data_IF_851348278425
#
_entry.id   IF_851348278425
#
_cell.length_a   1.000
_cell.length_b   1.000
_cell.length_c   1.000
_cell.angle_alpha   90.00
_cell.angle_beta   90.00
_cell.angle_gamma   90.00
#
_symmetry.space_group_name_H-M   'P 1'
#
loop_
_entity.id
_entity.type
_entity.pdbx_description
1 polymer ?
#
# COMPACT_ATOMS: atom_id res chain seq x y z
N UNK A 1 4.66 1.84 2.83
CA UNK A 1 5.46 1.85 3.82
C UNK A 1 5.47 0.34 4.35
N UNK A 2 6.43 -0.12 5.20
CA UNK A 2 6.50 -1.53 5.58
C UNK A 2 5.54 -1.44 7.17
N UNK A 3 4.59 -1.79 7.47
CA UNK A 3 3.79 -2.30 8.80
C UNK A 3 5.12 -2.31 9.75
N UNK A 4 5.52 -3.02 10.03
CA UNK A 4 7.09 -2.91 11.05
C UNK A 4 7.80 -1.90 11.31
N UNK A 5 7.92 -1.23 10.21
CA UNK A 5 8.78 -0.26 10.23
C UNK A 5 8.03 1.37 11.23
N UNK A 6 6.25 1.57 10.85
CA UNK A 6 5.61 2.43 11.30
C UNK A 6 6.31 1.89 12.89
N UNK A 7 5.75 0.56 13.17
CA UNK A 7 5.76 -0.19 14.54
C UNK A 7 7.16 0.70 15.49
N UNK A 8 8.05 0.49 14.29
CA UNK A 8 9.71 0.58 15.05
C UNK A 8 9.47 2.22 15.64
N UNK A 9 8.75 2.78 14.47
CA UNK A 9 9.13 4.14 14.05
C UNK A 9 8.80 5.12 15.37
N UNK A 10 6.77 4.35 15.81
CA UNK A 10 6.28 5.17 16.90
C UNK A 10 6.90 4.51 18.17
N UNK A 11 7.30 3.29 18.24
CA UNK A 11 7.81 2.85 19.75
C UNK A 11 9.91 3.49 20.09
N UNK A 12 10.04 4.09 19.23
CA UNK A 12 11.21 4.84 19.00
C UNK A 12 10.72 6.75 20.05
N UNK A 13 10.10 6.72 19.36
CA UNK A 13 9.05 8.21 19.82
C UNK A 13 8.82 8.11 21.21
N UNK A 14 8.67 6.80 22.19
CA UNK A 14 7.85 6.62 23.37
C UNK A 14 6.00 5.79 23.21
N UNK A 15 5.96 6.05 21.76
CA UNK A 15 4.33 5.61 21.24
C UNK A 15 4.25 4.49 20.88
N UNK A 16 4.57 3.49 21.60
CA UNK A 16 4.51 2.21 20.70
C UNK A 16 2.87 2.11 20.40
N UNK A 17 2.89 1.42 19.38
CA UNK A 17 0.94 0.76 18.65
C UNK A 17 0.81 -0.29 19.63
N UNK A 18 -0.14 -0.62 20.28
CA UNK A 18 -0.64 -1.71 20.74
C UNK A 18 -1.92 -2.37 20.06
N UNK A 19 -2.36 -3.16 19.83
CA UNK A 19 -3.21 -4.06 19.82
C UNK A 19 -3.92 -4.76 20.64
N UNK A 20 -5.11 -4.22 21.19
CA UNK A 20 -6.22 -5.22 22.11
C UNK A 20 -7.70 -5.65 21.13
N UNK A 21 -7.50 -6.89 21.33
CA UNK A 21 -8.36 -7.64 20.13
C UNK A 21 -8.50 -7.17 18.79
N UNK A 22 -9.19 -6.01 18.50
CA UNK A 22 -9.51 -5.59 17.04
C UNK A 22 -9.38 -4.09 16.99
N UNK A 23 -9.37 -3.50 18.15
CA UNK A 23 -8.81 -2.10 17.94
C UNK A 23 -7.04 -1.66 17.69
N UNK A 24 -6.93 -0.79 17.24
CA UNK A 24 -5.35 -0.48 17.07
C UNK A 24 -5.39 1.23 17.91
N UNK A 25 -4.61 0.94 18.90
CA UNK A 25 -4.16 2.42 20.13
C UNK A 25 -2.85 2.84 19.90
N UNK A 26 -2.65 4.37 19.58
CA UNK A 26 -1.16 4.86 19.77
C UNK A 26 -1.08 4.70 21.96
N UNK A 27 -0.23 4.45 22.27
CA UNK A 27 0.20 4.64 23.36
C UNK A 27 0.86 5.78 24.17
N UNK A 28 0.82 6.57 25.23
CA UNK A 28 1.08 7.79 25.03
C UNK A 28 0.79 9.37 23.51
N UNK A 29 -0.01 9.37 23.22
CA UNK A 29 -0.30 9.89 22.09
C UNK A 29 -0.02 10.93 22.06
N UNK A 30 0.13 12.01 23.29
CA UNK A 30 0.95 13.23 23.08
C UNK A 30 2.21 13.48 23.06
N UNK A 31 2.67 12.66 22.45
CA UNK A 31 4.13 12.83 22.34
C UNK A 31 4.76 12.42 20.79
N UNK A 32 3.39 12.18 19.95
CA UNK A 32 3.22 12.43 18.42
C UNK A 32 2.22 13.24 17.94
N UNK A 33 2.58 14.08 17.14
CA UNK A 33 1.96 15.09 16.03
C UNK A 33 0.53 14.54 15.33
N UNK A 34 -0.25 15.11 15.70
CA UNK A 34 -1.32 14.49 15.16
C UNK A 34 -1.65 13.95 13.31
N UNK A 35 -0.73 15.10 12.92
CA UNK A 35 -0.19 14.48 11.32
C UNK A 35 0.42 13.10 11.66
N UNK A 36 0.93 12.74 11.93
CA UNK A 36 1.68 11.12 12.40
C UNK A 36 0.44 10.23 12.86
N UNK A 37 -0.60 10.88 13.37
CA UNK A 37 -1.82 9.86 14.22
C UNK A 37 -2.31 9.19 12.91
N UNK A 38 -2.72 10.72 12.07
CA UNK A 38 -3.74 10.51 10.89
C UNK A 38 -2.78 9.77 9.95
N UNK A 39 -1.43 9.28 9.43
CA UNK A 39 -0.59 8.64 8.74
C UNK A 39 -0.78 7.07 9.47
N UNK A 40 -0.94 6.88 10.69
CA UNK A 40 -0.83 5.42 11.02
C UNK A 40 -2.43 5.05 11.00
N UNK A 41 -3.48 5.77 11.47
CA UNK A 41 -4.67 5.81 10.90
C UNK A 41 -4.78 5.45 9.47
N UNK A 42 -4.45 6.19 8.20
CA UNK A 42 -4.74 5.95 6.95
C UNK A 42 -3.73 4.36 6.62
N UNK A 43 -2.79 3.29 7.46
CA UNK A 43 -2.29 2.34 7.06
C UNK A 43 -3.15 1.28 8.34
N UNK A 44 -4.31 1.32 9.41
CA UNK A 44 -4.60 0.82 9.66
C UNK A 44 -5.03 -0.66 9.83
N UNK A 45 -5.31 -0.88 8.60
CA UNK A 45 -5.99 -2.63 8.26
C UNK A 45 -4.77 -3.26 8.03
N UNK A 46 -3.35 -2.69 7.65
CA UNK A 46 -2.26 -3.18 7.51
C UNK A 46 -1.61 -3.62 8.47
N UNK A 47 -0.94 -2.63 9.51
CA UNK A 47 -0.89 -2.50 10.34
C UNK A 47 -1.61 -3.81 11.87
N UNK A 48 -2.94 -4.05 11.51
CA UNK A 48 -4.04 -4.79 12.45
C UNK A 48 -3.41 -5.99 11.24
N UNK A 49 -3.13 -6.37 10.83
CA UNK A 49 -2.88 -7.56 9.85
C UNK A 49 -1.56 -7.85 10.58
N UNK A 50 -0.49 -7.10 10.48
CA UNK A 50 1.19 -7.64 10.79
C UNK A 50 0.63 -8.06 12.35
N UNK A 51 0.60 -6.66 13.44
CA UNK A 51 0.35 -6.97 14.84
C UNK A 51 -0.56 -8.63 14.99
N UNK A 52 -1.34 -8.85 14.32
CA UNK A 52 -1.64 -10.37 14.47
C UNK A 52 -0.98 -11.02 13.50
N UNK A 53 0.33 -10.98 12.91
CA UNK A 53 1.43 -11.95 12.49
C UNK A 53 0.82 -12.57 11.29
N UNK A 54 -0.67 -11.90 10.52
CA UNK A 54 -1.20 -12.34 9.31
C UNK A 54 -0.56 -11.15 7.86
N UNK A 55 0.87 -10.64 8.07
CA UNK A 55 1.39 -9.61 6.98
C UNK A 55 2.50 -10.51 6.91
N UNK A 56 2.49 -11.02 5.21
CA UNK A 56 3.78 -11.89 4.79
C UNK A 56 4.68 -10.83 4.53
N UNK A 57 6.22 -11.35 3.69
CA UNK A 57 6.88 -11.01 3.14
C UNK A 57 6.32 -10.70 1.29
N UNK A 58 5.35 -12.20 1.16
CA UNK A 58 5.00 -12.08 -0.40
C UNK A 58 3.59 -10.45 -0.37
N UNK A 59 3.43 -10.38 0.91
CA UNK A 59 1.86 -9.19 0.73
C UNK A 59 2.48 -8.18 1.08
N UNK A 60 3.47 -7.83 1.39
CA UNK A 60 4.45 -6.69 1.64
C UNK A 60 4.96 -6.42 -0.17
N UNK A 61 5.19 -7.03 -0.65
CA UNK A 61 5.64 -6.85 -1.94
C UNK A 61 4.99 -6.38 -2.79
N UNK A 62 3.63 -7.39 -2.84
CA UNK A 62 2.44 -7.03 -3.78
C UNK A 62 1.99 -5.60 -3.25
N UNK A 63 1.98 -5.39 -2.08
CA UNK A 63 1.38 -4.23 -1.92
C UNK A 63 2.27 -2.70 -2.21
N UNK A 64 3.48 -3.25 -1.85
CA UNK A 64 4.70 -1.73 -2.29
C UNK A 64 4.73 -1.42 -3.55
N UNK A 65 4.63 -2.54 -4.12
CA UNK A 65 4.64 -2.67 -5.46
C UNK A 65 3.64 -2.26 -6.40
N UNK A 66 1.94 -2.51 -5.71
CA UNK A 66 1.18 -1.77 -6.63
C UNK A 66 0.53 0.07 -5.91
N UNK A 67 1.30 0.14 -4.81
CA UNK A 67 1.28 1.65 -4.45
C UNK A 67 2.52 2.11 -4.99
N UNK A 68 3.27 1.99 -5.44
CA UNK A 68 4.53 2.83 -6.44
C UNK A 68 3.87 2.48 -7.60
N UNK A 69 3.09 1.71 -8.30
CA UNK A 69 2.05 1.40 -9.98
C UNK A 69 0.90 2.66 -9.69
N UNK A 70 0.28 2.81 -8.49
CA UNK A 70 -0.85 3.62 -8.29
C UNK A 70 -0.22 5.38 -8.17
N UNK A 71 0.87 5.26 -7.39
CA UNK A 71 1.53 6.62 -7.55
C UNK A 71 2.22 7.43 -8.68
N UNK A 72 2.73 5.90 -9.38
CA UNK A 72 2.93 6.70 -11.12
C UNK A 72 1.82 6.79 -11.84
N UNK A 73 0.86 6.07 -11.68
CA UNK A 73 -0.70 5.95 -12.90
C UNK A 73 -1.36 7.42 -12.58
N UNK A 74 -1.35 8.00 -11.16
CA UNK A 74 -2.10 9.00 -10.55
C UNK A 74 -1.34 10.40 -11.17
N UNK A 75 -0.01 10.24 -11.44
CA UNK A 75 0.89 11.23 -11.54
C UNK A 75 1.06 11.49 -9.98
N UNK A 76 1.29 10.82 -9.21
CA UNK A 76 1.56 11.55 -7.79
C UNK A 76 3.34 11.64 -7.50
N UNK A 77 3.57 10.35 -8.30
CA UNK A 77 4.96 10.92 -8.41
C UNK A 77 5.59 11.42 -9.78
N UNK A 78 5.95 12.67 -9.05
CA UNK A 78 6.81 13.85 -10.09
C UNK A 78 7.50 13.59 -10.86
N UNK A 79 8.43 12.29 -10.58
CA UNK A 79 9.41 11.60 -11.45
C UNK A 79 8.56 11.04 -12.43
N UNK A 80 9.28 10.43 -13.45
CA UNK A 80 8.19 9.75 -14.97
C UNK A 80 9.76 8.31 -14.35
N UNK A 81 8.71 7.11 -14.08
CA UNK A 81 8.51 6.27 -13.88
C UNK A 81 9.19 5.26 -15.22
N UNK A 82 10.33 5.32 -15.98
CA UNK A 82 10.37 4.70 -17.49
C UNK A 82 10.59 2.86 -17.47
N UNK A 83 10.44 2.79 -16.20
CA UNK A 83 10.48 1.18 -16.61
C UNK A 83 8.61 0.79 -16.20
N UNK A 84 7.93 1.64 -15.44
CA UNK A 84 6.62 1.60 -15.41
C UNK A 84 5.92 2.19 -16.62
N UNK A 85 6.21 2.84 -17.06
CA UNK A 85 5.95 3.46 -18.20
C UNK A 85 5.84 2.62 -19.69
N UNK A 86 7.00 2.08 -19.92
CA UNK A 86 7.68 0.95 -20.64
C UNK A 86 6.86 -0.46 -20.55
N UNK A 87 6.77 -0.73 -19.12
CA UNK A 87 6.06 -2.10 -19.45
C UNK A 87 4.30 -1.94 -19.64
N UNK A 88 3.85 -0.27 -19.32
CA UNK A 88 1.99 -0.48 -19.52
C UNK A 88 2.33 0.26 -21.16
N UNK A 89 3.23 0.52 -21.90
CA UNK A 89 3.33 0.82 -23.42
C UNK A 89 3.52 -1.01 -24.26
N UNK A 90 4.05 -1.79 -23.35
CA UNK A 90 3.88 -2.91 -24.61
C UNK A 90 2.94 -4.01 -23.33
N UNK A 91 2.27 -4.31 -22.58
CA UNK A 91 1.46 -4.66 -21.55
C UNK A 91 0.43 -3.89 -21.40
N UNK A 92 -0.71 -3.11 -22.31
CA UNK A 92 -2.03 -2.44 -22.53
C UNK A 92 -3.38 -3.14 -21.10
N UNK A 93 -2.84 -4.21 -21.27
CA UNK A 93 -4.33 -5.40 -20.55
C UNK A 93 -3.32 -5.05 -18.72
N UNK A 94 -2.29 -4.77 -18.67
CA UNK A 94 -2.15 -4.06 -17.01
C UNK A 94 -2.42 -2.78 -16.66
N UNK A 95 -1.99 -1.56 -17.78
CA UNK A 95 -2.90 -0.69 -17.71
C UNK A 95 -4.30 -0.49 -17.42
N UNK A 96 -5.46 -1.00 -18.30
CA UNK A 96 -6.12 -1.63 -17.91
C UNK A 96 -6.76 -1.71 -16.61
N UNK A 97 -6.06 -3.17 -16.25
CA UNK A 97 -5.83 -3.57 -14.77
C UNK A 97 -5.78 -2.67 -13.19
N UNK A 98 -4.83 -1.98 -14.11
CA UNK A 98 -4.64 -0.54 -13.08
C UNK A 98 -5.47 0.16 -12.72
N UNK A 99 -6.09 1.01 -14.16
CA UNK A 99 -7.21 1.65 -13.84
C UNK A 99 -8.71 1.26 -13.15
N UNK A 100 -8.92 -0.17 -13.61
CA UNK A 100 -9.94 -1.06 -12.80
C UNK A 100 -9.79 -0.84 -11.33
N UNK A 101 -8.56 -1.54 -10.95
CA UNK A 101 -8.05 -1.27 -9.80
C UNK A 101 -8.46 -0.02 -8.82
N UNK A 102 -8.31 0.77 -9.40
CA UNK A 102 -8.62 2.27 -9.02
C UNK A 102 -9.73 2.67 -8.62
N UNK A 103 -10.90 1.89 -9.96
CA UNK A 103 -12.23 1.87 -9.79
C UNK A 103 -12.38 1.36 -8.02
N UNK A 104 -12.74 0.29 -8.39
CA UNK A 104 -12.55 -0.90 -7.21
C UNK A 104 -11.96 0.07 -6.00
N UNK A 105 -10.94 0.98 -5.54
CA UNK A 105 -10.67 1.64 -4.25
C UNK A 105 -11.45 2.28 -4.24
N UNK A 106 -12.14 3.29 -5.27
CA UNK A 106 -12.87 4.25 -4.94
C UNK A 106 -14.51 3.88 -4.83
N UNK A 107 -14.89 2.59 -5.12
CA UNK A 107 -15.92 2.18 -4.95
C UNK A 107 -16.20 1.53 -3.36
N UNK A 108 -15.01 1.56 -2.60
CA UNK A 108 -15.03 0.92 -1.63
C UNK A 108 -14.34 1.60 -0.16
N UNK A 109 -14.22 3.22 -1.29
CA UNK A 109 -14.58 4.47 -0.34
C UNK A 109 -13.31 5.24 -0.19
N UNK A 110 -12.13 5.44 -0.93
CA UNK A 110 -10.94 6.25 -1.18
C UNK A 110 -11.28 6.70 -1.60
N UNK A 111 -11.20 8.31 -0.91
CA UNK A 111 -12.03 9.75 -1.29
C UNK A 111 -10.18 10.62 -1.44
N UNK A 112 -9.41 10.32 -0.48
CA UNK A 112 -8.28 10.92 -0.61
C UNK A 112 -6.94 10.49 -1.17
N UNK A 113 -7.14 11.26 -2.25
CA UNK A 113 -5.71 10.38 -2.66
C UNK A 113 -3.85 10.34 -2.40
N UNK A 114 -3.83 11.24 -1.71
CA UNK A 114 -2.76 11.26 -0.88
C UNK A 114 -2.44 10.38 0.13
N UNK A 115 -3.82 9.81 0.91
CA UNK A 115 -4.25 8.65 1.80
C UNK A 115 -3.59 7.42 1.43
N UNK A 116 -2.60 6.09 1.81
CA UNK A 116 -2.96 4.95 1.97
C UNK A 116 -4.36 4.55 1.22
N UNK A 117 -4.29 3.09 0.48
CA UNK A 117 -5.47 2.34 0.04
C UNK A 117 -5.54 1.13 1.07
N UNK A 118 -4.54 1.33 1.84
CA UNK A 118 -4.64 0.22 2.85
C UNK A 118 -6.13 -0.27 3.31
N UNK A 119 -6.96 0.45 4.18
CA UNK A 119 -8.32 0.45 4.36
C UNK A 119 -9.20 -0.01 3.63
N UNK A 120 -8.92 0.30 2.02
CA UNK A 120 -10.07 0.26 1.27
C UNK A 120 -10.07 -1.02 0.25
N UNK A 121 -9.14 -1.64 0.71
CA UNK A 121 -9.08 -3.08 0.47
C UNK A 121 -10.01 -4.58 0.39
N UNK A 122 -10.07 -5.11 -0.29
CA UNK A 122 -10.77 -6.42 -0.21
C UNK A 122 -10.37 -7.35 -0.60
N UNK A 123 -11.31 -8.73 -0.82
CA UNK A 123 -10.94 -10.06 -1.50
C UNK A 123 -10.69 -9.85 -3.19
N UNK A 124 -11.42 -8.87 -3.98
CA UNK A 124 -11.53 -8.24 -5.39
C UNK A 124 -10.21 -7.39 -5.82
N UNK A 125 -10.17 -6.45 -4.97
CA UNK A 125 -8.83 -5.91 -5.11
C UNK A 125 -7.59 -6.17 -4.73
N UNK A 126 -7.31 -6.96 -3.75
CA UNK A 126 -6.05 -8.38 -3.27
C UNK A 126 -5.91 -9.48 -4.49
N UNK A 127 -7.10 -9.36 -5.15
CA UNK A 127 -6.65 -10.70 -6.11
C UNK A 127 -6.31 -10.06 -7.39
N UNK A 128 -7.14 -8.30 -7.59
CA UNK A 128 -6.49 -7.73 -9.06
C UNK A 128 -5.22 -7.21 -8.66
N UNK A 129 -4.87 -6.47 -7.52
CA UNK A 129 -3.60 -6.47 -7.15
C UNK A 129 -2.22 -7.57 -7.11
N UNK A 130 -2.52 -8.57 -6.74
CA UNK A 130 -1.63 -10.08 -7.39
C UNK A 130 -1.22 -10.09 -8.49
N UNK A 131 -2.77 -10.08 -9.64
CA UNK A 131 -2.46 -9.99 -10.76
C UNK A 131 -1.59 -9.08 -11.92
N UNK A 132 -2.08 -8.03 -11.09
CA UNK A 132 -0.66 -7.22 -11.53
C UNK A 132 0.44 -6.91 -10.89
N UNK A 133 0.57 -7.52 -10.16
CA UNK A 133 2.01 -7.38 -9.07
C UNK A 133 2.62 -8.54 -10.52
N UNK A 134 2.35 -9.80 -10.57
CA UNK A 134 2.66 -10.61 -11.25
C UNK A 134 2.98 -10.44 -12.41
N UNK A 135 2.31 -10.03 -13.38
CA UNK A 135 2.53 -9.40 -14.47
C UNK A 135 3.60 -8.50 -14.59
N UNK A 136 3.78 -7.45 -13.72
CA UNK A 136 4.87 -6.18 -13.67
C UNK A 136 6.02 -7.10 -13.18
N UNK A 137 6.08 -8.20 -12.37
CA UNK A 137 7.32 -8.91 -11.99
C UNK A 137 8.01 -10.49 -13.32
N UNK A 138 6.69 -10.49 -14.40
CA UNK A 138 6.99 -11.03 -14.99
C UNK A 138 7.72 -10.45 -16.42
N UNK A 139 7.80 -9.04 -16.18
CA UNK A 139 7.89 -8.27 -17.62
C UNK A 139 9.55 -7.95 -16.87
N UNK A 140 9.65 -7.50 -16.02
CA UNK A 140 10.80 -7.02 -15.09
C UNK A 140 11.80 -7.92 -14.94
N UNK A 141 11.44 -9.18 -14.79
CA UNK A 141 12.35 -10.16 -14.98
C UNK A 141 12.71 -11.12 -16.20
N UNK A 142 11.52 -10.54 -17.09
CA UNK A 142 12.15 -11.08 -18.58
C UNK A 142 12.96 -10.04 -19.05
N UNK A 143 13.08 -8.96 -18.89
CA UNK A 143 13.65 -8.30 -19.35
C UNK A 143 14.94 -8.40 -18.27
N UNK A 144 15.94 -9.37 -18.52
CA UNK A 144 17.30 -9.18 -17.63
C UNK A 144 18.37 -8.03 -18.63
N UNK A 145 18.27 -7.33 -18.61
CA UNK A 145 19.89 -6.37 -18.88
C UNK A 145 20.39 -6.88 -19.47
#
# INVERSE_FOLDING_TARGET
MHPKQICDDLAFLGSPLVLDGDDLYIENPENVYPELVEFVQSYKKWLIQYLKGGYSVQDHKVKQTIDKIINYFMGIDQEMNPKIDDWFNHDWDAAIKVARLLVLFWENGWRDLNSSVANFEDEETDKLSLEIYERAMSYFKGKKA
#
